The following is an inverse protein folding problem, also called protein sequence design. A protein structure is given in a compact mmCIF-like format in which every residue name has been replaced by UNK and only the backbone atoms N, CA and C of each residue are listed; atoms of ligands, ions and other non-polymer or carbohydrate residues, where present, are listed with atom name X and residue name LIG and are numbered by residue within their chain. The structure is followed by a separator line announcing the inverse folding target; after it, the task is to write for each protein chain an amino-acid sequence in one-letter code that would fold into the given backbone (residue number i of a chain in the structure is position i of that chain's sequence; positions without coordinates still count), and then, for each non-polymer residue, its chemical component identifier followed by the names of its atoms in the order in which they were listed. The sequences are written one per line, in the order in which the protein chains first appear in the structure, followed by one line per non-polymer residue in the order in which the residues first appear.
data_IF_794468802720
#
_entry.id   IF_794468802720
#
_cell.length_a   1.000
_cell.length_b   1.000
_cell.length_c   1.000
_cell.angle_alpha   90.00
_cell.angle_beta   90.00
_cell.angle_gamma   90.00
#
_symmetry.space_group_name_H-M   'P 1'
#
loop_
_entity.id
_entity.type
_entity.pdbx_description
1 polymer ?
#
# COMPACT_ATOMS: atom_id res chain seq x y z
N UNK A 1 52.72 -56.81 56.39
CA UNK A 1 54.03 -56.80 55.07
C UNK A 1 53.40 -55.82 54.31
N UNK A 2 54.99 -55.39 53.98
CA UNK A 2 55.35 -54.03 52.69
C UNK A 2 54.22 -52.59 52.67
N UNK A 3 55.59 -51.60 53.11
CA UNK A 3 55.96 -51.28 52.12
C UNK A 3 55.87 -50.25 51.16
N UNK A 4 55.80 -49.00 51.08
CA UNK A 4 56.46 -48.06 50.26
C UNK A 4 55.64 -46.48 50.39
N UNK A 5 56.57 -45.28 50.91
CA UNK A 5 57.82 -44.93 50.41
C UNK A 5 57.80 -44.58 48.91
N UNK A 6 58.59 -43.40 49.15
CA UNK A 6 59.57 -42.54 48.04
C UNK A 6 58.29 -41.67 46.92
N UNK A 7 58.57 -40.41 46.61
CA UNK A 7 59.76 -39.50 46.83
C UNK A 7 58.72 -37.74 46.46
N UNK A 8 59.10 -36.57 47.05
CA UNK A 8 59.95 -35.40 46.92
C UNK A 8 59.79 -35.05 45.28
N UNK A 9 59.14 -33.75 44.98
CA UNK A 9 59.93 -32.58 44.56
C UNK A 9 59.22 -31.64 44.65
N UNK A 10 59.67 -30.21 45.53
CA UNK A 10 60.51 -29.13 45.14
C UNK A 10 60.05 -27.98 44.08
N UNK A 11 59.30 -26.99 45.08
CA UNK A 11 59.78 -25.62 44.25
C UNK A 11 59.44 -24.92 45.79
N UNK A 12 60.35 -23.69 45.40
CA UNK A 12 59.99 -22.21 46.16
C UNK A 12 59.54 -21.18 45.45
N UNK A 13 59.30 -20.09 46.21
CA UNK A 13 58.70 -18.58 46.57
C UNK A 13 57.96 -18.26 45.53
N UNK A 14 57.77 -16.63 45.56
CA UNK A 14 57.81 -15.81 46.60
C UNK A 14 56.90 -14.99 47.35
N UNK A 15 57.19 -13.94 48.34
CA UNK A 15 56.16 -13.23 48.67
C UNK A 15 55.91 -11.78 47.40
N UNK A 16 54.98 -11.67 47.57
CA UNK A 16 54.27 -9.91 47.02
C UNK A 16 53.41 -9.28 47.70
N UNK A 17 53.55 -8.30 47.59
CA UNK A 17 52.46 -7.09 48.47
C UNK A 17 51.64 -6.64 47.47
N UNK A 18 50.42 -6.70 48.85
CA UNK A 18 48.98 -6.47 48.34
C UNK A 18 48.71 -4.57 48.15
N UNK A 19 48.66 -4.91 46.94
CA UNK A 19 48.70 -3.01 46.55
C UNK A 19 47.08 -2.91 46.57
N UNK A 20 46.54 -2.41 47.65
CA UNK A 20 44.90 -2.10 47.37
C UNK A 20 44.71 -0.88 46.16
N UNK A 21 44.46 -1.31 45.23
CA UNK A 21 43.68 0.08 44.22
C UNK A 21 41.94 -0.08 44.45
N UNK A 22 42.06 1.35 44.58
CA UNK A 22 40.74 1.72 44.55
C UNK A 22 39.75 1.45 43.47
N UNK A 23 38.80 0.51 43.50
CA UNK A 23 37.95 0.28 42.93
C UNK A 23 36.84 1.10 42.56
N UNK A 24 36.81 2.05 41.61
CA UNK A 24 35.54 2.79 41.69
C UNK A 24 34.36 2.17 40.93
N UNK A 25 33.30 1.98 41.73
CA UNK A 25 31.60 1.11 41.67
C UNK A 25 31.51 2.17 40.24
N UNK A 26 31.45 1.59 39.36
CA UNK A 26 30.66 2.12 38.51
C UNK A 26 29.35 1.21 38.74
N UNK A 27 28.23 2.08 39.10
CA UNK A 27 27.06 2.36 39.45
C UNK A 27 26.05 1.94 38.39
N UNK A 28 25.54 0.27 38.59
CA UNK A 28 24.73 -0.34 37.57
C UNK A 28 23.62 0.48 36.77
N UNK A 29 23.17 1.33 38.04
CA UNK A 29 21.80 2.22 37.94
C UNK A 29 21.73 3.50 37.10
N UNK A 30 23.00 3.76 36.45
CA UNK A 30 23.76 4.90 35.39
C UNK A 30 23.13 4.01 34.10
N UNK A 31 23.81 3.19 33.60
CA UNK A 31 23.35 2.54 32.42
C UNK A 31 22.07 2.45 31.63
N UNK A 32 21.32 1.94 32.83
CA UNK A 32 20.06 1.76 33.01
C UNK A 32 18.73 2.65 32.39
N UNK A 33 19.50 3.61 33.38
CA UNK A 33 18.78 5.20 32.82
C UNK A 33 19.11 5.84 31.52
N UNK A 34 20.25 5.61 31.22
CA UNK A 34 20.71 5.86 29.53
C UNK A 34 20.40 5.13 28.48
N UNK A 35 20.18 4.30 28.90
CA UNK A 35 19.61 3.38 27.39
C UNK A 35 18.00 3.32 27.24
N UNK A 36 17.25 3.72 28.72
CA UNK A 36 15.95 3.81 28.56
C UNK A 36 16.21 5.19 27.69
N UNK A 37 16.43 6.37 28.37
CA UNK A 37 16.66 7.57 27.63
C UNK A 37 16.71 7.68 26.62
N UNK A 38 17.71 6.57 25.52
CA UNK A 38 17.87 6.70 24.36
C UNK A 38 17.10 5.80 23.67
N UNK A 39 16.65 4.74 23.97
CA UNK A 39 15.17 4.03 23.54
C UNK A 39 14.34 5.14 23.61
N UNK A 40 14.09 5.67 24.25
CA UNK A 40 12.85 6.83 24.21
C UNK A 40 13.24 8.27 23.06
N UNK A 41 13.95 8.03 23.29
CA UNK A 41 14.32 9.88 21.96
C UNK A 41 14.78 8.72 20.60
N UNK A 42 15.07 8.03 20.64
CA UNK A 42 15.30 7.09 19.26
C UNK A 42 13.46 6.86 19.13
N UNK A 43 12.43 6.19 19.38
CA UNK A 43 11.28 6.39 19.64
C UNK A 43 10.44 7.63 19.06
N UNK A 44 11.14 8.95 19.80
CA UNK A 44 10.95 10.19 19.47
C UNK A 44 11.10 10.64 18.36
N UNK A 45 11.83 10.53 18.29
CA UNK A 45 13.05 10.58 17.05
C UNK A 45 12.18 10.36 15.75
N UNK A 46 12.00 8.63 15.54
CA UNK A 46 11.49 8.06 14.62
C UNK A 46 9.87 8.48 14.44
N UNK A 47 9.30 9.14 15.56
CA UNK A 47 7.69 9.45 15.41
C UNK A 47 7.48 10.82 15.13
N UNK A 48 8.97 11.85 15.13
CA UNK A 48 8.96 12.74 14.42
C UNK A 48 9.09 13.16 13.53
N UNK A 49 10.24 12.11 12.80
CA UNK A 49 10.46 11.91 11.59
C UNK A 49 9.08 11.49 10.52
N UNK A 50 8.21 10.57 10.63
CA UNK A 50 7.26 10.23 10.04
C UNK A 50 6.06 11.18 11.16
N UNK A 51 6.53 12.61 11.11
CA UNK A 51 5.35 14.07 11.95
C UNK A 51 5.71 15.13 11.32
N UNK A 52 6.98 14.91 10.32
CA UNK A 52 6.55 15.84 9.08
C UNK A 52 5.35 15.99 8.25
N UNK A 53 4.63 16.79 8.62
CA UNK A 53 4.06 17.63 7.60
C UNK A 53 3.81 17.20 6.54
N UNK A 54 3.33 16.32 5.96
CA UNK A 54 3.42 15.44 4.81
C UNK A 54 3.25 17.01 3.77
N UNK A 55 4.49 17.24 3.05
CA UNK A 55 4.31 17.76 1.70
C UNK A 55 4.12 17.21 0.81
N UNK A 56 2.79 17.74 0.27
CA UNK A 56 2.61 16.76 -0.91
C UNK A 56 3.26 16.53 -1.98
N UNK A 57 3.74 15.30 -2.39
CA UNK A 57 4.60 14.70 -3.57
C UNK A 57 4.26 15.26 -4.69
N UNK A 58 5.13 15.86 -5.12
CA UNK A 58 4.86 16.69 -6.50
C UNK A 58 3.91 15.71 -7.31
N UNK A 59 5.13 14.36 -7.49
CA UNK A 59 4.53 13.60 -8.66
C UNK A 59 2.87 13.27 -8.39
N UNK A 60 2.50 13.04 -7.16
CA UNK A 60 1.04 12.90 -6.61
C UNK A 60 0.25 14.34 -7.24
N UNK A 61 0.63 15.59 -6.90
CA UNK A 61 0.07 16.93 -7.26
C UNK A 61 -0.03 16.70 -8.85
N UNK A 62 0.82 16.53 -9.47
CA UNK A 62 1.18 16.62 -11.07
C UNK A 62 0.21 15.52 -11.47
N UNK A 63 -0.08 14.66 -10.63
CA UNK A 63 -1.26 13.43 -11.24
C UNK A 63 -2.11 13.69 -11.08
N UNK A 64 -2.36 14.26 -10.08
CA UNK A 64 -3.89 14.71 -9.67
C UNK A 64 -4.38 15.98 -10.91
N UNK A 65 -2.88 16.64 -11.47
CA UNK A 65 -3.76 17.45 -12.17
C UNK A 65 -3.37 16.82 -13.65
N UNK A 66 -3.17 15.81 -14.28
CA UNK A 66 -3.06 15.06 -15.12
C UNK A 66 -5.03 14.75 -15.20
N UNK A 67 -5.05 13.62 -14.27
CA UNK A 67 -6.16 13.27 -13.91
C UNK A 67 -7.56 13.97 -14.37
N UNK A 68 -7.60 15.27 -13.88
CA UNK A 68 -8.44 16.47 -14.07
C UNK A 68 -8.99 16.40 -15.86
N UNK A 69 -7.44 16.53 -16.63
CA UNK A 69 -7.90 16.83 -18.31
C UNK A 69 -7.93 15.81 -18.96
N UNK A 70 -8.58 14.46 -18.24
CA UNK A 70 -8.92 13.37 -19.18
C UNK A 70 -8.35 12.54 -19.78
N UNK A 71 -8.46 11.30 -20.47
CA UNK A 71 -8.08 10.75 -21.33
C UNK A 71 -6.42 10.10 -21.52
N UNK A 72 -6.54 9.05 -22.27
CA UNK A 72 -5.36 8.24 -22.32
C UNK A 72 -4.13 8.64 -21.72
N UNK A 73 -3.53 9.00 -22.83
CA UNK A 73 -2.04 9.49 -22.52
C UNK A 73 -1.79 10.28 -20.95
N UNK A 74 -2.86 10.78 -20.44
CA UNK A 74 -2.64 11.40 -19.41
C UNK A 74 -3.07 10.78 -18.42
N UNK A 75 -3.97 9.94 -18.27
CA UNK A 75 -4.09 8.66 -17.26
C UNK A 75 -2.96 7.73 -16.90
N UNK A 76 -2.42 7.08 -18.12
CA UNK A 76 -1.27 6.62 -18.53
C UNK A 76 -0.09 6.85 -17.50
N UNK A 77 0.19 8.27 -17.96
CA UNK A 77 1.20 9.30 -17.49
C UNK A 77 1.15 9.16 -15.54
N UNK A 78 -0.22 9.84 -15.33
CA UNK A 78 -0.72 9.37 -14.32
C UNK A 78 -0.36 8.29 -13.27
N UNK A 79 -1.06 7.25 -13.63
CA UNK A 79 -0.97 5.99 -12.91
C UNK A 79 0.99 5.81 -12.88
N UNK A 80 1.67 6.05 -13.89
CA UNK A 80 3.38 5.86 -13.89
C UNK A 80 3.35 7.24 -12.61
N UNK A 81 3.64 8.26 -12.57
CA UNK A 81 3.68 8.85 -11.41
C UNK A 81 3.38 8.21 -9.91
N UNK A 82 2.28 7.86 -9.98
CA UNK A 82 1.45 7.55 -8.87
C UNK A 82 1.92 6.17 -8.21
N UNK A 83 2.58 5.40 -8.83
CA UNK A 83 3.27 4.16 -8.76
C UNK A 83 4.83 4.71 -8.34
N UNK A 84 5.16 5.74 -8.87
CA UNK A 84 6.30 6.28 -8.16
C UNK A 84 6.00 6.62 -6.78
N UNK A 85 5.44 7.43 -6.20
CA UNK A 85 4.82 8.22 -5.29
C UNK A 85 4.28 6.47 -4.38
N UNK A 86 3.60 5.72 -4.38
CA UNK A 86 3.26 4.76 -3.71
C UNK A 86 4.41 3.76 -3.29
N UNK A 87 5.84 3.52 -4.37
CA UNK A 87 7.55 3.28 -4.20
C UNK A 87 7.74 3.93 -2.65
N UNK A 88 7.52 5.05 -2.64
CA UNK A 88 8.32 6.04 -1.54
C UNK A 88 7.14 6.29 -0.54
N UNK A 89 6.33 5.73 -0.32
CA UNK A 89 5.46 5.61 0.78
C UNK A 89 3.88 4.66 0.43
N UNK A 90 4.48 3.30 0.47
CA UNK A 90 3.44 2.44 0.14
C UNK A 90 2.59 2.11 1.08
N UNK A 91 2.50 2.25 1.85
CA UNK A 91 1.10 2.27 3.58
C UNK A 91 -0.14 3.70 2.87
N UNK A 92 0.50 4.33 1.68
CA UNK A 92 -0.38 5.73 1.78
C UNK A 92 -1.92 5.44 1.03
N UNK A 93 -2.77 4.75 1.91
CA UNK A 93 -4.37 5.11 1.45
C UNK A 93 -4.88 5.98 0.42
N UNK A 94 -4.52 7.02 0.62
CA UNK A 94 -4.61 8.44 -0.66
C UNK A 94 -3.89 7.66 -2.36
N UNK A 95 -2.68 7.64 -1.94
CA UNK A 95 -2.14 7.05 -3.03
C UNK A 95 -2.44 6.45 -3.81
N UNK A 96 -3.36 5.06 -3.01
CA UNK A 96 -3.90 3.62 -3.53
C UNK A 96 -4.57 4.15 -4.14
N UNK A 97 -5.53 4.93 -3.49
CA UNK A 97 -6.94 5.25 -4.44
C UNK A 97 -7.05 6.06 -5.54
N UNK A 98 -6.04 6.81 -5.85
CA UNK A 98 -5.48 7.68 -6.72
C UNK A 98 -4.93 6.57 -8.32
N UNK A 99 -3.95 5.58 -7.43
CA UNK A 99 -3.76 4.92 -8.60
C UNK A 99 -4.83 3.98 -9.39
N UNK A 100 -5.43 3.36 -7.77
CA UNK A 100 -6.47 2.46 -8.71
C UNK A 100 -7.57 3.28 -9.59
N UNK A 101 -7.82 4.31 -9.12
CA UNK A 101 -8.97 5.65 -9.91
C UNK A 101 -8.02 5.66 -11.57
N UNK A 102 -6.76 6.06 -11.52
CA UNK A 102 -6.17 6.15 -12.70
C UNK A 102 -5.94 4.90 -13.65
N UNK A 103 -5.79 3.58 -12.77
CA UNK A 103 -6.14 2.41 -13.59
C UNK A 103 -7.37 2.41 -14.53
N UNK A 104 -8.41 2.43 -13.56
CA UNK A 104 -9.48 2.32 -13.70
C UNK A 104 -9.69 3.12 -15.14
N UNK A 105 -9.44 3.77 -14.91
CA UNK A 105 -9.99 5.14 -16.11
C UNK A 105 -8.98 4.89 -17.27
N UNK A 106 -7.94 4.38 -17.30
CA UNK A 106 -7.34 3.74 -18.24
C UNK A 106 -8.18 2.67 -18.59
N UNK A 107 -8.38 1.72 -17.76
CA UNK A 107 -9.27 0.76 -18.78
C UNK A 107 -10.14 1.16 -19.10
N UNK A 108 -11.20 1.89 -18.68
CA UNK A 108 -12.58 2.15 -18.93
C UNK A 108 -11.99 3.22 -20.51
N UNK A 109 -10.99 3.87 -20.85
CA UNK A 109 -10.67 4.14 -22.14
C UNK A 109 -10.57 3.16 -23.22
N UNK A 110 -9.51 2.07 -22.91
CA UNK A 110 -8.98 1.00 -23.98
C UNK A 110 -9.99 0.36 -24.12
N UNK A 111 -10.94 -0.23 -23.36
CA UNK A 111 -12.05 -0.50 -23.83
C UNK A 111 -13.45 -0.58 -23.80
N UNK A 112 -13.53 0.94 -24.26
CA UNK A 112 -14.75 1.47 -23.96
C UNK A 112 -15.90 1.34 -23.18
N UNK A 113 -15.29 1.05 -22.33
CA UNK A 113 -16.59 0.23 -21.19
C UNK A 113 -17.64 1.83 -20.41
N UNK A 114 -17.58 2.79 -20.86
CA UNK A 114 -18.43 3.82 -20.85
C UNK A 114 -19.70 3.22 -21.82
N UNK A 115 -19.14 2.79 -23.12
CA UNK A 115 -20.09 2.91 -24.09
C UNK A 115 -21.20 1.57 -23.93
N UNK A 116 -22.55 2.12 -24.46
CA UNK A 116 -23.56 1.09 -24.70
C UNK A 116 -23.08 -0.36 -24.68
N UNK A 117 -23.40 -1.00 -24.12
CA UNK A 117 -22.66 -2.59 -24.26
C UNK A 117 -23.72 -2.95 -25.92
N UNK A 118 -22.79 -3.40 -26.59
CA UNK A 118 -23.25 -4.09 -28.14
C UNK A 118 -22.83 -5.52 -27.82
N UNK A 119 -23.80 -6.52 -27.53
CA UNK A 119 -23.45 -7.77 -27.88
C UNK A 119 -22.37 -8.59 -28.77
N UNK A 120 -21.78 -8.96 -28.20
CA UNK A 120 -20.54 -9.64 -29.28
C UNK A 120 -19.26 -8.58 -29.59
N UNK A 121 -19.55 -7.55 -28.88
CA UNK A 121 -18.17 -6.48 -29.17
C UNK A 121 -17.31 -6.26 -27.90
N UNK A 122 -17.99 -5.78 -26.72
CA UNK A 122 -16.90 -6.01 -25.50
C UNK A 122 -16.37 -7.04 -24.88
N UNK A 123 -16.71 -8.55 -25.11
CA UNK A 123 -16.35 -9.41 -24.35
C UNK A 123 -15.11 -10.29 -25.08
N UNK A 124 -14.07 -9.04 -25.66
CA UNK A 124 -12.89 -9.84 -26.79
C UNK A 124 -11.62 -10.63 -25.94
N UNK A 125 -11.13 -11.03 -26.50
CA UNK A 125 -9.80 -11.28 -25.68
C UNK A 125 -8.60 -10.46 -25.43
N UNK A 126 -8.92 -9.36 -26.23
CA UNK A 126 -7.70 -7.74 -26.02
C UNK A 126 -8.29 -7.36 -24.52
N UNK A 127 -9.43 -7.44 -24.67
CA UNK A 127 -10.01 -6.62 -23.76
C UNK A 127 -9.91 -7.29 -22.09
N UNK A 128 -10.34 -8.50 -22.30
CA UNK A 128 -9.98 -9.50 -21.20
C UNK A 128 -8.38 -9.51 -20.40
N UNK A 129 -7.39 -9.13 -21.83
CA UNK A 129 -6.03 -8.98 -21.24
C UNK A 129 -6.06 -8.37 -20.60
N UNK A 130 -6.50 -6.60 -21.00
CA UNK A 130 -6.36 -5.38 -20.10
C UNK A 130 -6.47 -5.37 -19.16
N UNK A 131 -8.17 -5.87 -18.77
CA UNK A 131 -8.92 -6.02 -17.37
C UNK A 131 -7.78 -6.87 -16.17
N UNK A 132 -7.52 -8.01 -16.92
CA UNK A 132 -6.50 -9.10 -16.04
C UNK A 132 -5.63 -8.08 -15.76
N UNK A 133 -4.64 -7.43 -16.20
CA UNK A 133 -3.34 -6.88 -16.19
C UNK A 133 -3.33 -5.83 -15.49
N UNK A 134 -4.14 -4.66 -15.53
CA UNK A 134 -4.91 -3.79 -14.41
C UNK A 134 -5.75 -3.72 -13.90
N UNK A 135 -6.69 -4.92 -13.80
CA UNK A 135 -7.89 -5.04 -12.56
C UNK A 135 -7.26 -5.95 -11.29
N UNK A 136 -6.05 -6.24 -11.63
CA UNK A 136 -5.51 -6.81 -10.60
C UNK A 136 -4.18 -6.19 -9.88
N UNK A 137 -3.96 -5.54 -10.20
CA UNK A 137 -3.50 -4.49 -9.64
C UNK A 137 -4.26 -3.65 -9.12
N UNK A 138 -5.31 -2.68 -9.74
CA UNK A 138 -6.19 -2.13 -9.63
C UNK A 138 -7.21 -2.27 -7.93
N UNK A 139 -7.64 -3.36 -8.28
CA UNK A 139 -8.30 -4.06 -6.96
C UNK A 139 -7.71 -4.12 -5.59
N UNK A 140 -6.91 -4.75 -5.15
CA UNK A 140 -5.89 -4.80 -4.45
C UNK A 140 -6.27 -3.61 -3.57
N UNK A 141 -5.22 -2.05 -4.16
CA UNK A 141 -5.15 -0.71 -3.77
C UNK A 141 -6.42 -0.12 -3.58
N UNK A 142 -7.50 -0.34 -4.63
CA UNK A 142 -9.05 -0.31 -4.04
C UNK A 142 -9.68 -0.75 -2.92
N UNK A 143 -9.26 -1.78 -2.81
CA UNK A 143 -9.78 -2.06 -1.38
C UNK A 143 -9.23 -1.76 -0.25
N UNK A 144 -7.95 -1.40 -0.26
CA UNK A 144 -7.14 -0.79 1.14
C UNK A 144 -7.18 0.73 1.11
N UNK A 145 -7.92 1.16 0.10
CA UNK A 145 -8.51 2.79 0.21
C UNK A 145 -9.49 2.69 0.80
N UNK A 146 -10.65 1.58 0.25
CA UNK A 146 -11.87 1.68 0.96
C UNK A 146 -11.82 1.06 2.59
N UNK A 147 -10.89 0.43 3.17
CA UNK A 147 -10.63 -0.12 4.17
C UNK A 147 -10.44 1.12 4.99
N UNK A 148 -9.35 2.12 4.83
CA UNK A 148 -9.08 3.26 5.26
C UNK A 148 -10.21 4.46 5.59
N UNK A 149 -11.01 4.58 3.99
CA UNK A 149 -11.99 5.29 3.92
C UNK A 149 -13.16 4.67 3.62
N UNK A 150 -13.93 4.43 4.61
CA UNK A 150 -14.80 3.70 4.73
C UNK A 150 -16.69 4.28 4.58
N UNK A 151 -16.37 5.67 4.71
CA UNK A 151 -17.56 6.57 4.38
C UNK A 151 -17.42 7.59 3.24
N UNK A 152 -16.02 7.53 2.43
CA UNK A 152 -15.42 8.23 1.37
C UNK A 152 -16.85 7.49 0.55
N UNK A 153 -17.76 8.31 -0.78
CA UNK A 153 -17.96 7.81 -1.59
C UNK A 153 -16.73 7.32 -2.78
N UNK A 154 -15.83 8.30 -2.75
CA UNK A 154 -14.85 8.09 -4.02
C UNK A 154 -14.21 6.88 -3.73
N UNK A 155 -13.90 6.46 -2.75
CA UNK A 155 -13.27 5.05 -2.79
C UNK A 155 -14.35 3.92 -2.88
N UNK A 156 -15.34 4.17 -2.28
CA UNK A 156 -16.54 2.99 -3.01
C UNK A 156 -17.03 3.28 -4.16
N UNK A 157 -16.70 4.29 -5.16
CA UNK A 157 -16.83 3.97 -6.71
C UNK A 157 -15.56 3.80 -7.55
N UNK A 158 -13.87 3.75 -6.91
CA UNK A 158 -13.08 3.05 -7.19
C UNK A 158 -12.81 2.14 -7.38
N UNK A 159 -13.54 1.09 -5.68
CA UNK A 159 -13.95 -0.13 -5.56
C UNK A 159 -14.22 -0.75 -6.31
N UNK A 160 -15.82 -0.35 -6.68
CA UNK A 160 -16.56 -0.68 -7.70
C UNK A 160 -16.35 -1.11 -9.50
N UNK A 161 -15.56 0.14 -9.43
CA UNK A 161 -15.10 -0.19 -11.09
C UNK A 161 -13.84 -1.12 -10.84
N UNK A 162 -13.17 -0.78 -9.94
CA UNK A 162 -11.46 -1.79 -9.84
C UNK A 162 -12.43 -3.28 -9.64
N UNK A 163 -13.09 -3.22 -8.85
CA UNK A 163 -14.10 -5.10 -9.04
C UNK A 163 -14.72 -5.32 -9.87
N UNK A 164 -15.28 -4.13 -10.84
CA UNK A 164 -16.29 -4.57 -12.12
C UNK A 164 -15.05 -4.90 -13.16
N UNK A 165 -14.00 -4.44 -13.29
CA UNK A 165 -12.84 -4.70 -14.53
C UNK A 165 -11.99 -6.15 -14.08
N UNK A 166 -11.72 -6.26 -12.65
CA UNK A 166 -11.22 -7.87 -12.20
C UNK A 166 -12.27 -8.66 -12.51
N UNK A 167 -13.48 -8.51 -12.20
CA UNK A 167 -14.24 -9.54 -12.18
C UNK A 167 -14.29 -10.09 -13.79
N UNK A 168 -14.64 -8.83 -14.71
CA UNK A 168 -15.00 -9.23 -16.70
C UNK A 168 -13.82 -9.99 -16.83
N UNK A 169 -12.35 -9.65 -16.37
CA UNK A 169 -11.63 -10.57 -16.84
C UNK A 169 -11.63 -12.21 -16.48
N UNK A 170 -12.81 -12.46 -15.54
CA UNK A 170 -12.27 -13.80 -15.40
C UNK A 170 -13.36 -15.00 -15.98
N UNK A 171 -14.28 -14.27 -17.01
CA UNK A 171 -15.17 -15.03 -17.23
C UNK A 171 -16.47 -15.56 -16.91
N UNK A 172 -17.57 -15.68 -17.62
CA UNK A 172 -19.11 -15.83 -16.72
C UNK A 172 -18.89 -17.10 -15.98
N UNK A 173 -18.44 -18.37 -16.75
CA UNK A 173 -18.57 -20.05 -15.90
C UNK A 173 -17.91 -19.29 -14.07
N UNK A 174 -16.83 -18.53 -13.70
CA UNK A 174 -15.97 -18.44 -13.05
C UNK A 174 -16.40 -17.10 -11.87
N UNK A 175 -17.23 -16.59 -12.70
CA UNK A 175 -17.81 -15.39 -12.17
C UNK A 175 -19.47 -16.22 -11.16
N UNK A 176 -20.15 -16.95 -11.90
CA UNK A 176 -20.97 -18.12 -11.37
C UNK A 176 -20.97 -18.60 -10.45
N UNK A 177 -19.66 -19.49 -10.17
CA UNK A 177 -19.22 -20.26 -9.56
C UNK A 177 -18.54 -19.46 -7.77
N UNK A 178 -18.35 -18.51 -8.28
CA UNK A 178 -17.34 -17.46 -6.78
C UNK A 178 -18.51 -16.52 -6.04
N UNK A 179 -19.74 -16.46 -7.06
CA UNK A 179 -20.63 -15.52 -6.19
C UNK A 179 -20.19 -14.15 -6.70
N UNK A 180 -19.69 -14.09 -7.36
CA UNK A 180 -18.92 -12.49 -7.65
C UNK A 180 -20.11 -11.38 -8.36
N UNK A 181 -21.19 -11.90 -8.87
CA UNK A 181 -22.45 -11.00 -8.77
C UNK A 181 -23.07 -10.77 -7.68
N UNK A 182 -23.27 -11.58 -7.21
CA UNK A 182 -24.03 -10.79 -5.14
C UNK A 182 -23.21 -9.49 -4.61
N UNK A 183 -21.64 -9.86 -5.10
CA UNK A 183 -21.13 -8.78 -4.60
C UNK A 183 -20.84 -7.60 -5.37
N UNK A 184 -21.15 -7.65 -7.04
CA UNK A 184 -21.07 -6.82 -7.35
C UNK A 184 -22.85 -6.06 -7.20
N UNK A 185 -23.90 -6.63 -7.09
CA UNK A 185 -25.60 -5.98 -6.62
C UNK A 185 -25.34 -5.28 -5.76
N UNK A 186 -24.48 -6.20 -4.78
CA UNK A 186 -24.19 -5.32 -3.28
C UNK A 186 -23.50 -3.84 -3.54
N UNK A 187 -22.43 -3.80 -4.18
CA UNK A 187 -21.62 -2.60 -4.49
C UNK A 187 -22.50 -1.61 -5.03
N UNK A 188 -23.42 -1.99 -6.02
CA UNK A 188 -24.03 -1.15 -7.33
C UNK A 188 -25.38 -0.39 -6.32
N UNK A 189 -26.03 -1.62 -5.06
CA UNK A 189 -26.90 -1.03 -4.53
C UNK A 189 -26.18 0.39 -3.15
N UNK A 190 -25.20 -0.46 -2.88
CA UNK A 190 -24.33 1.01 -2.14
C UNK A 190 -24.66 2.37 -2.44
N UNK A 191 -23.96 2.25 -3.99
CA UNK A 191 -24.09 3.31 -4.44
C UNK A 191 -24.93 4.38 -4.91
N UNK A 192 -25.99 3.34 -5.37
CA UNK A 192 -27.35 3.75 -5.96
C UNK A 192 -27.80 4.65 -4.44
N UNK A 193 -27.76 3.90 -3.21
CA UNK A 193 -27.77 5.10 -2.24
C UNK A 193 -27.63 6.43 -1.64
N UNK A 194 -26.93 6.84 -2.90
CA UNK A 194 -26.05 8.26 -2.99
C UNK A 194 -26.20 8.84 -3.74
N UNK A 195 -27.83 9.37 -4.41
CA UNK A 195 -27.86 9.92 -6.04
C UNK A 195 -27.32 10.89 -6.15
N UNK A 196 -26.76 11.75 -5.11
CA UNK A 196 -25.92 13.20 -5.29
C UNK A 196 -24.32 12.70 -5.72
N UNK A 197 -23.73 11.30 -6.23
CA UNK A 197 -23.04 11.01 -6.67
C UNK A 197 -22.77 11.23 -8.20
N UNK A 198 -22.46 12.34 -8.64
CA UNK A 198 -21.87 12.50 -9.57
C UNK A 198 -20.62 12.38 -10.08
N UNK A 199 -20.23 10.98 -9.58
CA UNK A 199 -18.68 10.27 -9.89
C UNK A 199 -18.48 10.44 -11.36
N UNK A 200 -17.61 11.53 -12.15
CA UNK A 200 -16.84 11.58 -13.26
C UNK A 200 -16.88 10.51 -14.17
N UNK A 201 -16.89 9.30 -13.44
CA UNK A 201 -16.74 8.02 -13.99
C UNK A 201 -17.83 7.63 -14.74
N UNK A 202 -17.44 8.47 -16.29
CA UNK A 202 -18.34 8.00 -16.99
C UNK A 202 -18.14 9.18 -18.49
N UNK A 203 -18.09 10.52 -17.85
CA UNK A 203 -17.77 11.38 -18.88
C UNK A 203 -16.18 11.65 -19.63
N UNK A 204 -16.30 11.40 -21.00
CA UNK A 204 -15.33 11.59 -22.01
C UNK A 204 -15.88 13.12 -22.15
N UNK A 205 -14.60 13.85 -22.17
CA UNK A 205 -14.62 14.84 -23.30
C UNK A 205 -14.81 14.99 -24.16
N UNK A 206 -15.56 15.08 -24.97
CA UNK A 206 -16.14 14.41 -26.91
C UNK A 206 -17.26 14.12 -27.13
N UNK A 207 -18.38 13.58 -26.79
CA UNK A 207 -19.46 13.10 -26.98
C UNK A 207 -20.63 14.07 -26.28
N UNK A 208 -20.22 15.24 -26.53
CA UNK A 208 -21.57 16.08 -26.35
C UNK A 208 -21.56 17.75 -27.14
N UNK A 209 -21.10 17.21 -28.56
CA UNK A 209 -20.43 19.03 -29.33
C UNK A 209 -21.33 18.34 -30.98
N UNK A 210 -21.81 17.28 -30.95
CA UNK A 210 -22.57 17.38 -31.84
C UNK A 210 -23.72 16.17 -32.04
N UNK A 211 -25.50 16.64 -31.24
CA UNK A 211 -26.29 16.40 -31.95
C UNK A 211 -26.81 17.37 -31.64
#
# INVERSE_FOLDING_TARGET
SRTSRIERMSQRRPTRSVILLAAAASDPASEVKEKLGSWFTSQRTALMAKSAATAVDPQRKQAAELLKKRGLANADRAATLLRGALKRDPDNAEIKMELADALNMVMRIKTNANSLVIEGTQDSPAFKKIWKDLGSEALPLALDARKAFPKSLKALAVHADAFLFFSSSQGIVKQALTGVGKKYVALAKELYDHPELDSAVGLMPGLGQGL
#
